data_IF_678314657666
#
_entry.id   IF_678314657666
#
_cell.length_a   1.000
_cell.length_b   1.000
_cell.length_c   1.000
_cell.angle_alpha   90.00
_cell.angle_beta   90.00
_cell.angle_gamma   90.00
#
_symmetry.space_group_name_H-M   'P 1'
#
loop_
_entity.id
_entity.type
_entity.pdbx_description
1 polymer ?
#
# COMPACT_ATOMS: atom_id res chain seq x y z
N UNK A 1 11.38 26.40 -2.25
CA UNK A 1 10.22 27.65 -2.36
C UNK A 1 9.61 27.38 -4.03
N UNK A 2 10.85 27.45 -5.09
CA UNK A 2 10.44 28.00 -6.20
C UNK A 2 9.45 27.00 -6.72
N UNK A 3 9.99 25.41 -6.97
CA UNK A 3 9.15 24.21 -6.87
C UNK A 3 8.06 24.04 -6.29
N UNK A 4 8.45 24.28 -4.85
CA UNK A 4 7.08 23.67 -4.21
C UNK A 4 5.81 24.47 -4.04
N UNK A 5 5.67 25.87 -4.25
CA UNK A 5 5.03 26.78 -4.45
C UNK A 5 4.11 26.21 -5.65
N UNK A 6 4.78 25.58 -6.61
CA UNK A 6 3.73 25.39 -8.15
C UNK A 6 3.67 23.74 -8.44
N UNK A 7 4.22 22.89 -7.30
CA UNK A 7 4.08 21.48 -7.80
C UNK A 7 4.25 20.79 -6.02
N UNK A 8 3.30 19.90 -5.64
CA UNK A 8 3.17 19.52 -4.64
C UNK A 8 4.34 18.16 -4.35
N UNK A 9 4.40 19.02 -3.19
CA UNK A 9 5.87 18.15 -2.59
C UNK A 9 4.95 16.74 -1.18
N UNK A 10 5.58 15.43 -1.86
CA UNK A 10 4.97 14.44 -0.52
C UNK A 10 6.32 13.80 -0.37
N UNK A 11 6.26 13.43 0.83
CA UNK A 11 7.12 13.04 2.13
C UNK A 11 7.42 12.13 2.37
N UNK A 12 7.89 10.68 2.81
CA UNK A 12 8.53 9.88 3.38
C UNK A 12 9.44 10.27 4.71
N UNK A 13 9.11 10.29 5.62
CA UNK A 13 10.33 10.51 6.86
C UNK A 13 11.68 9.42 6.57
N UNK A 14 12.63 9.88 6.68
CA UNK A 14 13.69 8.88 7.24
C UNK A 14 14.22 9.34 8.33
N UNK A 15 15.20 8.52 8.46
CA UNK A 15 16.43 8.79 9.99
C UNK A 15 17.22 10.24 10.23
N UNK A 16 16.47 11.15 9.09
CA UNK A 16 17.32 12.35 9.17
C UNK A 16 16.13 13.44 9.95
N UNK A 17 15.00 12.82 9.56
CA UNK A 17 13.89 13.58 10.12
C UNK A 17 13.94 13.09 11.93
N UNK A 18 14.47 12.49 12.26
CA UNK A 18 14.46 12.35 13.78
C UNK A 18 15.62 13.29 14.43
N UNK A 19 15.37 14.17 14.57
CA UNK A 19 16.16 14.98 15.45
C UNK A 19 16.60 14.78 16.60
N UNK A 20 17.38 14.66 17.15
CA UNK A 20 18.16 13.95 18.79
C UNK A 20 18.03 14.92 19.38
N UNK A 21 17.34 16.05 19.50
CA UNK A 21 16.57 16.47 20.91
C UNK A 21 14.69 16.77 21.06
N UNK A 22 14.04 16.49 19.26
CA UNK A 22 13.25 17.26 19.26
C UNK A 22 12.54 16.09 18.21
N UNK A 23 12.70 14.85 18.05
CA UNK A 23 12.14 13.31 17.11
C UNK A 23 12.10 14.10 15.66
N UNK A 24 10.84 13.98 15.77
CA UNK A 24 10.15 13.98 14.23
C UNK A 24 9.41 15.69 14.22
N UNK A 25 9.37 16.12 15.27
CA UNK A 25 8.51 17.94 15.39
C UNK A 25 8.65 18.63 14.07
N UNK A 26 10.09 18.25 13.39
CA UNK A 26 10.22 19.58 12.74
C UNK A 26 9.44 19.03 11.65
N UNK A 27 9.42 17.26 10.95
CA UNK A 27 8.60 17.02 9.96
C UNK A 27 7.40 17.22 10.33
N UNK A 28 6.45 16.85 11.14
CA UNK A 28 5.51 16.97 11.79
C UNK A 28 5.08 18.55 11.34
N UNK A 29 5.69 19.75 11.79
CA UNK A 29 5.38 20.95 11.74
C UNK A 29 4.96 21.88 10.35
N UNK A 30 6.02 20.87 9.56
CA UNK A 30 6.38 21.54 8.47
C UNK A 30 5.88 21.05 7.06
N UNK A 31 5.81 19.59 7.12
CA UNK A 31 5.08 19.48 5.89
C UNK A 31 4.08 18.57 6.48
N UNK A 32 3.07 19.11 5.32
CA UNK A 32 1.68 18.85 4.63
C UNK A 32 1.83 17.22 4.46
N UNK A 33 0.68 16.67 4.17
CA UNK A 33 0.04 15.49 3.42
C UNK A 33 -1.10 15.47 3.76
N UNK A 34 -1.51 14.50 2.60
CA UNK A 34 -2.98 13.97 2.53
C UNK A 34 -3.61 13.39 3.60
N UNK A 35 -4.78 13.66 3.78
CA UNK A 35 -5.74 12.56 4.88
C UNK A 35 -5.78 11.27 4.36
N UNK A 36 -5.33 10.30 4.03
CA UNK A 36 -5.36 9.16 3.74
C UNK A 36 -5.94 8.22 4.54
N UNK A 37 -6.66 8.63 5.67
CA UNK A 37 -7.47 7.57 6.38
C UNK A 37 -6.40 7.38 7.56
N UNK A 38 -5.19 7.26 7.35
CA UNK A 38 -4.42 6.31 8.34
C UNK A 38 -4.24 7.17 9.76
N UNK A 39 -4.48 8.43 10.10
CA UNK A 39 -4.53 8.88 11.01
C UNK A 39 -3.25 9.24 12.10
N UNK A 40 -1.93 8.53 10.56
CA UNK A 40 -0.65 9.46 11.48
C UNK A 40 0.17 10.33 10.37
N UNK A 41 1.14 11.15 11.01
CA UNK A 41 1.98 12.02 10.64
C UNK A 41 2.53 11.00 9.71
N UNK A 42 2.94 9.91 9.48
CA UNK A 42 4.38 9.27 8.89
C UNK A 42 4.57 8.46 7.80
N UNK A 43 2.63 8.19 7.99
CA UNK A 43 2.62 7.06 6.50
C UNK A 43 0.92 7.05 6.11
N UNK A 44 0.50 7.75 4.69
CA UNK A 44 -0.18 7.61 4.48
C UNK A 44 -0.49 8.22 2.69
N UNK A 45 -1.81 7.67 1.73
CA UNK A 45 -1.82 7.37 0.80
C UNK A 45 -2.60 8.32 -0.22
N UNK A 46 -2.31 8.67 -1.34
CA UNK A 46 -3.22 9.14 -2.57
C UNK A 46 -3.01 8.92 -3.84
N UNK A 47 -4.11 9.37 -4.86
CA UNK A 47 -4.15 8.77 -5.77
C UNK A 47 -3.34 10.56 -6.64
N UNK A 48 -3.20 9.80 -7.86
CA UNK A 48 -2.21 11.23 -9.18
C UNK A 48 -2.81 10.01 -10.06
N UNK A 49 -3.67 10.99 -11.36
CA UNK A 49 -3.96 9.98 -12.73
C UNK A 49 -4.32 8.63 -12.34
N UNK A 50 -3.37 7.47 -13.08
CA UNK A 50 -3.41 6.61 -12.81
C UNK A 50 -2.89 5.58 -12.10
N UNK A 51 -2.53 6.76 -11.03
CA UNK A 51 -1.56 5.71 -10.04
C UNK A 51 -1.93 5.93 -8.29
N UNK A 52 -2.07 5.04 -7.55
CA UNK A 52 -1.90 5.21 -6.20
C UNK A 52 -0.75 4.80 -5.48
N UNK A 53 -0.44 6.11 -4.98
CA UNK A 53 1.09 6.14 -4.02
C UNK A 53 0.69 6.04 -2.60
N UNK A 54 1.65 4.95 -2.10
CA UNK A 54 1.45 4.19 -0.66
C UNK A 54 2.49 5.08 -0.15
N UNK A 55 2.60 6.07 0.92
CA UNK A 55 4.04 6.52 1.40
C UNK A 55 4.28 5.17 2.96
N UNK A 56 5.02 4.85 3.51
CA UNK A 56 5.30 4.02 4.33
C UNK A 56 6.58 5.14 4.79
N UNK A 57 6.85 4.66 6.44
CA UNK A 57 7.73 4.89 7.54
C UNK A 57 8.83 3.81 7.83
N UNK A 58 9.63 4.23 7.61
CA UNK A 58 10.95 3.29 8.00
C UNK A 58 11.53 3.33 9.24
N UNK A 59 11.12 4.20 10.00
CA UNK A 59 11.77 4.74 11.25
C UNK A 59 10.28 4.72 12.27
N UNK A 60 9.52 4.02 12.10
CA UNK A 60 8.47 3.33 12.97
C UNK A 60 8.27 2.18 13.48
N UNK A 61 7.11 1.51 13.78
CA UNK A 61 7.38 0.61 14.11
C UNK A 61 6.41 -0.33 12.87
N UNK A 62 6.70 -1.31 12.30
CA UNK A 62 5.92 -1.97 10.82
C UNK A 62 6.20 -3.96 11.68
N UNK A 63 5.83 -4.02 12.31
CA UNK A 63 5.77 -5.22 13.22
C UNK A 63 4.85 -5.83 13.09
N UNK A 64 4.44 -6.75 13.22
CA UNK A 64 2.97 -7.70 12.91
C UNK A 64 2.15 -6.78 14.56
N UNK A 65 0.69 -6.54 13.84
CA UNK A 65 0.22 -5.41 14.62
C UNK A 65 0.08 -4.64 15.10
N UNK A 66 1.52 -3.69 14.49
CA UNK A 66 1.39 -2.58 14.71
C UNK A 66 0.55 -1.42 13.77
N UNK A 67 0.50 -0.68 14.13
CA UNK A 67 -0.81 0.40 13.20
C UNK A 67 -0.68 0.92 11.83
N UNK A 68 0.95 0.50 11.99
CA UNK A 68 1.51 0.90 10.10
C UNK A 68 1.18 -0.36 9.46
N UNK A 69 1.23 -1.32 9.84
CA UNK A 69 1.05 -2.90 8.85
C UNK A 69 -0.07 -3.52 8.77
N UNK A 70 -0.93 -2.87 9.75
CA UNK A 70 -2.75 -3.00 9.64
C UNK A 70 -2.85 -2.01 8.19
N UNK A 71 -2.46 -1.11 8.57
CA UNK A 71 -3.31 0.22 7.46
C UNK A 71 -2.57 0.01 6.30
N UNK A 72 -1.07 -0.43 6.48
CA UNK A 72 -0.56 -0.61 5.04
C UNK A 72 -1.55 -2.05 4.37
N UNK A 73 -1.79 -3.30 4.59
CA UNK A 73 -2.58 -4.39 4.44
C UNK A 73 -3.88 -3.49 3.88
N UNK A 74 -4.38 -3.20 5.04
CA UNK A 74 -6.09 -2.54 4.32
C UNK A 74 -5.80 -1.62 2.77
N UNK A 75 -4.90 -0.68 3.16
CA UNK A 75 -4.88 0.32 2.34
C UNK A 75 -4.00 -0.22 0.61
N UNK A 76 -3.54 -1.49 0.85
CA UNK A 76 -2.91 -1.85 -0.17
C UNK A 76 -4.26 -2.85 -0.93
N UNK A 77 -5.08 -2.87 -0.37
CA UNK A 77 -5.90 -3.91 -0.21
C UNK A 77 -7.03 -3.03 -1.20
N UNK A 78 -7.04 -2.11 -0.89
CA UNK A 78 -8.16 -0.72 -1.37
C UNK A 78 -7.26 -0.57 -2.39
N UNK A 79 -6.34 -0.38 -2.39
CA UNK A 79 -5.83 -0.05 -4.13
C UNK A 79 -5.41 -0.79 -5.24
N UNK A 80 -5.39 -2.33 -4.71
CA UNK A 80 -5.74 -3.37 -5.63
C UNK A 80 -7.34 -3.22 -6.15
N UNK A 81 -8.37 -3.33 -5.25
CA UNK A 81 -9.61 -3.10 -5.59
C UNK A 81 -9.75 -2.06 -6.90
N UNK A 82 -9.08 -0.72 -6.51
CA UNK A 82 -9.54 0.17 -7.22
C UNK A 82 -8.89 0.33 -8.63
N UNK A 83 -8.10 -1.11 -8.74
CA UNK A 83 -7.14 -0.84 -10.32
C UNK A 83 -7.85 -0.77 -11.71
N UNK A 84 -9.20 -0.54 -11.59
CA UNK A 84 -9.56 -0.12 -12.85
C UNK A 84 -9.99 1.48 -12.67
N UNK A 85 -9.63 2.46 -11.91
CA UNK A 85 -9.62 3.77 -11.84
C UNK A 85 -8.03 4.18 -11.77
N UNK A 86 -7.32 2.96 -11.00
CA UNK A 86 -5.79 3.36 -10.97
C UNK A 86 -5.20 2.34 -10.67
N UNK A 87 -4.43 1.80 -11.98
CA UNK A 87 -4.37 0.66 -12.23
C UNK A 87 -2.51 0.48 -11.50
N UNK A 88 -1.80 1.49 -11.16
CA UNK A 88 -0.69 1.21 -10.76
C UNK A 88 -0.66 1.57 -9.71
N UNK A 89 0.01 0.41 -8.47
CA UNK A 89 0.32 1.19 -7.16
C UNK A 89 1.59 0.92 -6.81
N UNK A 90 1.95 2.41 -5.96
CA UNK A 90 3.25 2.14 -5.87
C UNK A 90 3.51 2.37 -4.69
N UNK A 91 4.60 2.10 -3.86
CA UNK A 91 4.76 2.40 -2.02
C UNK A 91 6.20 2.84 -2.58
N UNK A 92 6.18 3.73 -1.55
CA UNK A 92 7.30 4.74 -1.01
C UNK A 92 7.84 4.74 0.24
N UNK A 93 9.29 4.14 0.49
CA UNK A 93 9.57 4.69 2.15
C UNK A 93 11.12 5.24 1.90
N UNK A 94 11.92 4.88 2.99
CA UNK A 94 12.83 5.65 2.95
C UNK A 94 14.09 4.81 2.76
N UNK A 95 14.42 3.52 3.88
CA UNK A 95 15.53 2.29 3.95
C UNK A 95 14.74 1.50 2.48
N UNK A 96 15.81 0.89 1.86
CA UNK A 96 15.20 -0.24 0.80
C UNK A 96 15.48 -1.37 1.72
N UNK A 97 14.38 -2.23 1.09
CA UNK A 97 14.20 -3.61 1.48
C UNK A 97 15.00 -4.41 0.47
N UNK A 98 15.71 -3.91 -0.47
CA UNK A 98 16.89 -4.13 -1.67
C UNK A 98 17.51 -3.22 -1.94
N UNK A 99 19.42 -3.14 -1.31
CA UNK A 99 19.94 -2.41 -1.65
C UNK A 99 21.32 -3.36 -1.61
N UNK A 100 22.69 -3.32 -2.66
CA UNK A 100 23.72 -3.94 -2.71
C UNK A 100 24.82 -3.24 -2.03
N UNK A 101 24.17 -2.07 -1.94
CA UNK A 101 25.25 -0.84 -0.92
C UNK A 101 25.98 -1.48 0.52
N UNK A 102 27.26 -1.43 0.32
CA UNK A 102 27.80 -2.11 1.51
C UNK A 102 27.98 -1.12 2.58
N UNK A 103 27.56 0.41 2.40
CA UNK A 103 27.21 0.99 3.41
C UNK A 103 25.94 0.93 4.73
N UNK A 104 25.37 1.06 3.70
CA UNK A 104 24.04 0.08 4.95
C UNK A 104 23.13 -0.47 4.67
N UNK A 105 23.16 -0.62 3.04
CA UNK A 105 22.31 -2.30 2.57
C UNK A 105 20.94 -2.34 2.51
N UNK A 106 20.61 -3.81 2.23
CA UNK A 106 19.10 -3.82 2.61
C UNK A 106 18.41 -3.35 4.13
N UNK A 107 17.54 -3.24 4.00
CA UNK A 107 16.71 -3.13 5.35
C UNK A 107 16.46 -4.28 5.52
N UNK A 108 16.73 -5.12 5.80
CA UNK A 108 16.05 -7.22 6.22
C UNK A 108 14.50 -7.17 6.71
N UNK A 109 14.67 -6.39 7.82
CA UNK A 109 13.46 -6.64 8.88
C UNK A 109 12.62 -5.34 8.93
N UNK A 110 12.83 -4.96 7.71
CA UNK A 110 11.53 -4.17 6.77
C UNK A 110 10.83 -5.04 5.73
N UNK A 111 11.86 -5.95 4.80
CA UNK A 111 11.26 -6.60 4.00
C UNK A 111 10.73 -8.48 4.35
N UNK A 112 11.58 -8.49 5.57
CA UNK A 112 10.67 -9.76 5.92
C UNK A 112 9.11 -9.27 6.51
N UNK A 113 8.47 -7.78 6.71
CA UNK A 113 7.30 -8.02 7.53
C UNK A 113 6.41 -7.43 6.79
N UNK A 114 7.34 -6.80 5.43
CA UNK A 114 6.48 -5.38 4.32
C UNK A 114 6.16 -6.56 2.79
N UNK A 115 7.50 -7.38 2.43
CA UNK A 115 7.59 -8.06 1.27
C UNK A 115 6.02 -8.29 0.79
N UNK A 116 5.53 -9.50 1.72
CA UNK A 116 4.48 -10.32 1.11
C UNK A 116 3.33 -9.44 0.92
N UNK A 117 3.02 -8.72 1.23
CA UNK A 117 1.79 -7.51 1.56
C UNK A 117 2.17 -6.57 -0.14
N UNK A 118 3.23 -6.59 -0.15
CA UNK A 118 3.37 -6.10 -1.46
C UNK A 118 3.56 -7.13 -2.96
N UNK A 119 3.60 -8.31 -2.31
CA UNK A 119 3.66 -9.28 -3.69
C UNK A 119 2.14 -9.55 -3.30
N UNK A 120 1.34 -10.10 -2.59
CA UNK A 120 -0.03 -10.52 -1.80
C UNK A 120 -0.94 -9.27 -2.70
N UNK A 121 -0.84 -7.99 -3.06
CA UNK A 121 -1.58 -7.26 -3.60
C UNK A 121 -1.25 -6.52 -4.83
N UNK A 122 -0.13 -7.06 -5.32
CA UNK A 122 0.47 -6.92 -6.30
C UNK A 122 0.99 -5.55 -6.97
N UNK A 123 1.63 -4.62 -5.85
CA UNK A 123 2.41 -3.73 -6.21
C UNK A 123 3.63 -3.64 -7.35
N UNK A 124 3.53 -2.63 -8.12
CA UNK A 124 4.16 -2.55 -9.52
C UNK A 124 5.65 -2.18 -9.12
N UNK A 125 5.70 -1.35 -8.00
CA UNK A 125 7.04 -0.50 -7.83
C UNK A 125 7.32 0.14 -6.44
N UNK A 126 8.33 -0.17 -5.70
CA UNK A 126 8.70 0.21 -4.49
C UNK A 126 9.95 0.98 -4.57
N UNK A 127 10.18 2.46 -4.15
CA UNK A 127 10.84 3.29 -3.92
C UNK A 127 11.44 3.99 -2.92
N UNK A 128 12.45 4.09 -2.65
CA UNK A 128 13.46 3.62 -1.37
C UNK A 128 14.48 4.76 -1.40
N UNK A 129 15.35 5.53 -0.29
CA UNK A 129 15.96 6.15 -0.42
C UNK A 129 17.29 5.78 0.17
N UNK A 130 17.79 6.40 1.05
CA UNK A 130 18.65 6.05 2.24
C UNK A 130 20.34 5.88 1.94
N UNK A 131 19.89 4.63 0.63
CA UNK A 131 21.32 4.70 0.64
C UNK A 131 21.72 5.52 -0.29
N UNK A 132 23.04 6.18 -0.50
CA UNK A 132 23.37 7.50 -1.94
C UNK A 132 23.75 6.91 -2.96
N UNK A 133 23.10 6.45 -3.21
CA UNK A 133 23.63 5.35 -4.84
C UNK A 133 21.70 5.13 -5.53
N UNK A 134 22.09 5.27 -6.67
CA UNK A 134 21.22 4.23 -7.79
C UNK A 134 21.15 2.51 -7.83
N UNK A 135 19.91 2.28 -7.23
CA UNK A 135 19.97 0.91 -7.93
C UNK A 135 18.38 0.42 -8.51
N UNK A 136 18.13 -0.32 -8.76
CA UNK A 136 17.15 -1.33 -9.57
C UNK A 136 17.22 -2.61 -10.04
N UNK A 137 16.05 -3.33 -9.15
CA UNK A 137 16.13 -4.61 -9.36
C UNK A 137 15.75 -4.82 -10.27
N UNK A 138 15.49 -6.73 -10.44
CA UNK A 138 14.23 -7.22 -11.47
C UNK A 138 13.27 -6.96 -10.44
N UNK A 139 11.98 -7.64 -11.05
CA UNK A 139 10.77 -8.15 -10.29
C UNK A 139 11.51 -9.66 -9.13
N UNK A 140 11.45 -9.27 -8.16
CA UNK A 140 11.91 -9.88 -6.76
C UNK A 140 11.67 -10.21 -5.66
N UNK A 141 11.02 -11.53 -5.25
CA UNK A 141 10.68 -11.91 -3.95
C UNK A 141 11.46 -12.57 -3.48
N UNK A 142 12.23 -12.75 -1.72
CA UNK A 142 13.10 -12.95 -1.37
C UNK A 142 14.45 -13.46 -2.03
N UNK A 143 14.60 -12.16 -2.56
CA UNK A 143 16.09 -12.01 -3.34
C UNK A 143 16.07 -13.12 -4.59
N UNK A 144 15.05 -14.15 -4.85
CA UNK A 144 14.89 -14.48 -6.06
C UNK A 144 14.25 -13.47 -7.50
N UNK A 145 14.63 -13.99 -8.68
CA UNK A 145 14.42 -12.92 -9.74
C UNK A 145 12.78 -14.19 -10.54
N UNK A 146 11.73 -13.26 -10.14
CA UNK A 146 10.74 -13.81 -11.07
C UNK A 146 10.14 -13.49 -11.95
N UNK A 147 10.96 -12.52 -12.82
CA UNK A 147 11.01 -12.01 -14.20
C UNK A 147 12.63 -11.57 -14.77
N UNK A 148 13.00 -11.59 -15.78
CA UNK A 148 13.87 -11.03 -16.33
C UNK A 148 13.79 -9.76 -17.28
N UNK A 149 12.37 -9.68 -17.66
CA UNK A 149 11.79 -8.69 -18.40
C UNK A 149 12.11 -9.12 -20.66
N UNK A 150 12.90 -8.56 -20.96
CA UNK A 150 13.24 -8.61 -22.69
C UNK A 150 14.69 -8.76 -22.42
N UNK A 151 15.21 -8.75 -23.58
CA UNK A 151 16.63 -9.26 -23.27
C UNK A 151 17.70 -8.59 -22.72
N UNK A 152 17.10 -7.15 -21.90
CA UNK A 152 17.84 -5.91 -21.76
C UNK A 152 17.52 -5.99 -20.40
N UNK A 153 16.21 -6.33 -20.13
CA UNK A 153 16.31 -6.23 -18.83
C UNK A 153 15.10 -4.79 -18.30
N UNK A 154 14.81 -4.60 -19.43
CA UNK A 154 14.58 -2.99 -19.15
C UNK A 154 12.78 -2.86 -19.95
N UNK A 155 11.97 -4.14 -20.62
CA UNK A 155 10.85 -4.02 -20.68
C UNK A 155 9.55 -5.52 -19.87
N UNK A 156 8.79 -5.45 -18.91
CA UNK A 156 8.31 -6.08 -18.70
C UNK A 156 6.70 -6.31 -18.68
N UNK A 157 6.17 -7.20 -18.66
CA UNK A 157 5.15 -7.63 -19.49
C UNK A 157 4.11 -8.18 -18.21
N UNK A 158 3.54 -7.27 -17.70
CA UNK A 158 2.78 -7.42 -16.61
C UNK A 158 3.42 -8.29 -15.35
N UNK A 159 4.36 -7.86 -14.82
CA UNK A 159 5.17 -9.07 -13.34
C UNK A 159 4.63 -9.12 -12.35
N UNK A 160 4.80 -10.48 -11.74
CA UNK A 160 4.18 -11.01 -10.83
C UNK A 160 4.10 -10.49 -9.14
N UNK A 161 6.09 -10.25 -9.01
CA UNK A 161 7.26 -8.95 -8.47
C UNK A 161 7.28 -7.68 -8.45
N UNK A 162 6.87 -7.02 -7.63
CA UNK A 162 7.21 -5.79 -7.27
C UNK A 162 8.45 -5.45 -8.13
N UNK A 163 9.13 -4.45 -8.64
CA UNK A 163 10.39 -3.77 -8.96
C UNK A 163 10.73 -2.89 -7.99
N UNK A 164 11.89 -2.57 -7.19
CA UNK A 164 12.41 -2.10 -6.24
C UNK A 164 13.51 -1.02 -6.81
N UNK A 165 13.02 0.06 -6.30
CA UNK A 165 14.53 1.65 -6.64
C UNK A 165 15.06 2.06 -6.17
N UNK A 166 16.30 1.96 -5.42
CA UNK A 166 16.72 2.45 -4.76
C UNK A 166 17.17 4.40 -5.30
N UNK A 167 16.87 5.39 -4.71
CA UNK A 167 17.24 6.60 -5.62
C UNK A 167 17.31 7.60 -4.48
N UNK A 168 18.59 7.48 -3.57
CA UNK A 168 18.77 8.27 -2.59
C UNK A 168 20.02 9.55 -3.23
N UNK A 169 19.87 9.71 -4.54
CA UNK A 169 20.93 10.14 -5.57
C UNK A 169 20.57 12.09 -5.70
N UNK A 170 19.94 12.63 -4.67
CA UNK A 170 19.38 14.17 -4.90
C UNK A 170 20.20 15.14 -4.05
N UNK A 171 21.42 14.59 -3.51
CA UNK A 171 22.95 15.59 -3.28
C UNK A 171 23.67 15.23 -2.11
N UNK A 172 23.52 14.18 -1.34
CA UNK A 172 24.53 13.71 -0.74
C UNK A 172 25.44 12.98 -1.18
N UNK A 173 27.54 12.82 -0.35
CA UNK A 173 28.08 12.25 -1.24
C UNK A 173 27.56 10.83 -1.65
N UNK A 174 27.45 10.43 -2.83
CA UNK A 174 27.09 9.12 -3.05
C UNK A 174 27.83 7.65 -2.84
N UNK A 175 27.63 6.80 -2.36
CA UNK A 175 28.35 5.43 -1.71
C UNK A 175 28.47 5.14 -3.59
N UNK A 176 29.90 4.21 -3.39
CA UNK A 176 30.14 4.00 -4.39
C UNK A 176 30.82 2.51 -3.87
N UNK A 177 30.81 1.71 -3.27
CA UNK A 177 31.00 0.85 -2.05
C UNK A 177 29.49 -0.52 -2.85
N UNK A 178 29.91 -0.80 -3.32
CA UNK A 178 28.74 -2.16 -3.58
C UNK A 178 28.97 -3.81 -3.51
N UNK A 179 28.18 -4.50 -2.97
CA UNK A 179 28.82 -5.56 -3.07
C UNK A 179 29.29 -6.65 -4.76
N UNK A 180 30.00 -7.29 -4.23
CA UNK A 180 31.13 -7.43 -5.50
C UNK A 180 31.37 -9.39 -5.50
N UNK A 181 30.80 -10.59 -5.88
CA UNK A 181 29.86 -10.35 -7.27
C UNK A 181 28.35 -9.34 -6.86
N UNK A 182 28.25 -8.99 -7.82
CA UNK A 182 26.89 -8.58 -8.24
C UNK A 182 25.45 -9.29 -7.89
N UNK A 183 24.54 -8.83 -6.66
CA UNK A 183 23.91 -9.93 -6.72
C UNK A 183 22.97 -9.86 -7.39
N UNK A 184 22.63 -11.18 -8.26
CA UNK A 184 21.63 -11.75 -8.96
C UNK A 184 20.23 -10.90 -9.39
N UNK A 185 19.90 -10.33 -8.03
CA UNK A 185 18.65 -9.40 -8.17
C UNK A 185 18.83 -7.97 -8.38
N UNK A 186 20.03 -7.62 -8.67
CA UNK A 186 20.58 -6.25 -8.95
C UNK A 186 20.27 -6.18 -10.64
N UNK A 187 19.53 -5.42 -11.08
CA UNK A 187 19.62 -4.96 -12.58
C UNK A 187 20.64 -4.05 -13.08
N UNK A 188 20.45 -3.13 -12.34
CA UNK A 188 21.49 -1.72 -12.52
C UNK A 188 21.85 -1.14 -11.35
N UNK A 189 23.14 -0.75 -11.19
CA UNK A 189 23.66 -0.05 -10.04
C UNK A 189 24.36 1.18 -10.19
N UNK A 190 24.34 2.56 -9.79
CA UNK A 190 25.62 3.18 -10.31
C UNK A 190 25.75 4.39 -8.99
N UNK A 191 26.67 4.41 -8.80
CA UNK A 191 27.28 6.58 -7.83
C UNK A 191 27.30 7.23 -8.73
N UNK A 192 26.06 7.77 -8.81
CA UNK A 192 25.94 8.56 -9.44
C UNK A 192 24.31 9.63 -9.02
N UNK A 193 24.66 11.11 -9.37
CA UNK A 193 23.73 12.31 -8.53
C UNK A 193 22.66 11.98 -10.01
N UNK A 194 21.49 12.27 -9.81
CA UNK A 194 20.67 12.10 -10.38
C UNK A 194 18.73 11.92 -9.52
N UNK A 195 18.13 12.25 -10.74
CA UNK A 195 16.19 12.14 -10.17
C UNK A 195 15.61 10.83 -10.75
N UNK A 196 14.74 9.90 -10.49
CA UNK A 196 13.73 9.18 -11.57
C UNK A 196 12.32 10.35 -11.89
N UNK A 197 12.64 9.54 -12.90
CA UNK A 197 11.18 10.33 -13.73
C UNK A 197 10.49 9.06 -13.95
N UNK A 198 8.87 9.10 -13.75
CA UNK A 198 8.00 8.44 -13.78
C UNK A 198 6.49 9.29 -15.39
N UNK A 199 6.60 8.66 -16.31
CA UNK A 199 5.53 8.52 -17.06
C UNK A 199 4.83 7.80 -17.35
N UNK A 200 3.50 7.91 -17.02
CA UNK A 200 2.55 6.79 -16.65
C UNK A 200 1.29 7.26 -17.32
N UNK A 201 0.63 5.76 -17.70
CA UNK A 201 -0.61 5.80 -18.38
C UNK A 201 -1.37 4.48 -17.71
N UNK A 202 -2.22 4.54 -18.37
CA UNK A 202 -3.14 3.10 -18.11
C UNK A 202 -2.57 1.87 -18.37
N UNK A 203 -1.64 1.70 -19.59
CA UNK A 203 -1.44 0.51 -19.67
C UNK A 203 0.08 0.51 -19.61
N UNK A 204 1.07 1.48 -19.63
CA UNK A 204 2.55 1.96 -19.20
C UNK A 204 2.82 3.16 -18.46
N UNK A 205 4.02 1.87 -17.66
CA UNK A 205 4.78 3.30 -16.36
C UNK A 205 6.36 3.00 -17.05
N UNK A 206 6.73 4.25 -17.51
CA UNK A 206 8.02 3.93 -17.95
C UNK A 206 8.84 4.93 -16.56
N UNK A 207 9.88 4.14 -16.35
CA UNK A 207 10.89 5.29 -15.20
C UNK A 207 12.33 5.38 -16.26
N UNK A 208 11.88 6.60 -15.91
CA UNK A 208 13.93 6.57 -16.03
C UNK A 208 14.85 7.53 -14.92
N UNK A 209 15.73 7.05 -15.12
CA UNK A 209 16.77 7.96 -14.39
C UNK A 209 17.79 8.98 -14.73
N UNK A 210 17.15 10.40 -14.46
CA UNK A 210 17.99 11.27 -15.05
C UNK A 210 19.07 11.67 -14.82
N UNK A 211 20.20 11.52 -15.00
CA UNK A 211 21.42 12.37 -14.14
C UNK A 211 21.16 13.74 -14.44
N UNK A 212 22.12 14.10 -13.28
CA UNK A 212 22.42 15.54 -12.73
C UNK A 212 22.87 16.36 -14.06
N UNK A 213 23.32 15.87 -15.22
CA UNK A 213 23.63 16.20 -16.42
C UNK A 213 22.79 16.44 -18.00
N UNK A 214 21.66 15.80 -17.28
CA UNK A 214 20.45 15.31 -17.94
C UNK A 214 20.65 14.14 -19.29
N UNK A 215 21.73 13.21 -19.13
CA UNK A 215 21.39 12.28 -19.71
C UNK A 215 20.77 11.10 -19.24
N UNK A 216 20.44 10.13 -19.72
CA UNK A 216 19.56 8.68 -18.91
C UNK A 216 20.93 7.87 -18.47
N UNK A 217 21.09 7.45 -17.19
CA UNK A 217 21.92 6.80 -16.76
C UNK A 217 20.65 5.35 -16.83
N UNK A 218 19.46 5.24 -16.62
CA UNK A 218 18.50 4.04 -16.61
C UNK A 218 17.66 4.25 -16.89
N UNK A 219 16.94 3.22 -17.69
CA UNK A 219 15.30 3.18 -17.94
C UNK A 219 14.59 1.80 -17.89
N UNK A 220 13.66 1.31 -17.59
CA UNK A 220 12.78 0.54 -17.78
C UNK A 220 11.43 0.88 -18.08
N UNK A 221 10.63 0.31 -18.55
CA UNK A 221 9.26 0.41 -18.79
C UNK A 221 8.46 -1.23 -18.36
N UNK A 222 7.46 -0.83 -17.21
CA UNK A 222 6.29 -2.44 -16.80
C UNK A 222 5.25 -1.91 -18.03
N UNK A 223 4.76 -2.87 -18.57
CA UNK A 223 3.51 -2.98 -19.11
C UNK A 223 2.89 -4.05 -18.59
N UNK A 224 1.23 -2.84 -19.00
CA UNK A 224 -0.51 -3.92 -18.22
C UNK A 224 -1.11 -4.78 -19.42
N UNK A 225 -1.25 -5.58 -19.49
CA UNK A 225 -1.88 -6.65 -19.68
C UNK A 225 -2.85 -6.48 -19.61
N UNK A 226 -4.21 -5.62 -19.68
CA UNK A 226 -5.66 -5.80 -19.02
C UNK A 226 -5.80 -6.84 -19.58
N UNK A 227 -6.81 -7.78 -18.32
CA UNK A 227 -7.00 -8.93 -19.32
C UNK A 227 -8.43 -8.63 -19.79
N UNK A 228 -8.58 -8.88 -21.24
CA UNK A 228 -9.05 -8.40 -21.74
C UNK A 228 -10.93 -9.48 -20.99
N UNK A 229 -12.12 -8.72 -20.63
CA UNK A 229 -12.50 -9.46 -19.56
C UNK A 229 -13.44 -10.40 -20.06
N UNK A 230 -13.25 -11.27 -19.50
CA UNK A 230 -13.56 -12.21 -20.30
C UNK A 230 -15.15 -11.95 -19.93
N UNK A 231 -15.84 -11.42 -21.03
CA UNK A 231 -17.33 -11.23 -21.16
C UNK A 231 -17.82 -12.93 -21.02
N UNK A 232 -18.83 -13.03 -19.88
CA UNK A 232 -18.82 -14.12 -19.47
C UNK A 232 -19.53 -14.54 -20.56
N UNK A 233 -18.98 -15.90 -21.44
CA UNK A 233 -19.84 -16.13 -22.77
C UNK A 233 -21.57 -15.65 -21.95
N UNK A 234 -22.09 -14.63 -23.27
CA UNK A 234 -23.90 -15.11 -22.62
C UNK A 234 -24.68 -16.42 -22.96
N UNK A 235 -24.85 -16.68 -22.33
CA UNK A 235 -25.63 -18.24 -22.18
C UNK A 235 -25.90 -18.42 -23.22
N UNK A 236 -25.18 -19.53 -23.70
CA UNK A 236 -25.47 -20.37 -25.26
C UNK A 236 -27.15 -20.57 -25.36
N UNK A 237 -27.09 -19.78 -26.13
CA UNK A 237 -28.69 -20.22 -26.24
C UNK A 237 -29.24 -21.54 -26.76
N UNK A 238 -29.13 -22.12 -25.30
CA UNK A 238 -29.38 -23.93 -25.64
C UNK A 238 -30.60 -24.44 -26.53
N UNK A 239 -30.70 -24.62 -28.21
CA UNK A 239 -31.66 -24.97 -28.35
C UNK A 239 -32.10 -26.05 -27.83
N UNK A 240 -33.06 -26.38 -27.26
CA UNK A 240 -33.87 -27.06 -26.54
C UNK A 240 -34.50 -28.64 -27.46
N UNK A 241 -33.73 -29.23 -27.28
CA UNK A 241 -34.35 -30.75 -27.49
C UNK A 241 -35.83 -30.88 -27.32
N UNK A 242 -36.90 -30.87 -28.22
CA UNK A 242 -38.30 -30.77 -28.25
C UNK A 242 -38.10 -32.33 -27.99
N UNK A 243 -38.38 -32.80 -26.72
CA UNK A 243 -39.48 -33.81 -25.96
C UNK A 243 -39.31 -34.12 -24.80
N UNK A 244 -40.69 -34.19 -24.06
CA UNK A 244 -41.09 -34.46 -23.08
C UNK A 244 -41.78 -33.60 -21.71
N UNK A 245 -42.77 -33.22 -22.11
CA UNK A 245 -43.29 -33.44 -21.31
C UNK A 245 -44.00 -34.97 -20.10
N UNK A 246 -43.42 -35.61 -18.55
CA UNK A 246 -44.41 -34.50 -17.70
C UNK A 246 -43.13 -34.61 -16.12
N UNK A 247 -43.74 -32.80 -16.02
CA UNK A 247 -43.87 -33.22 -14.03
C UNK A 247 -44.10 -32.03 -13.42
N UNK A 248 -45.43 -31.85 -14.04
CA UNK A 248 -46.00 -30.42 -13.15
C UNK A 248 -46.11 -31.34 -12.18
N UNK A 249 -45.60 -31.17 -11.04
CA UNK A 249 -45.91 -31.73 -9.71
C UNK A 249 -45.22 -32.10 -8.36
N UNK A 250 -44.56 -30.71 -7.90
CA UNK A 250 -43.56 -30.52 -6.54
C UNK A 250 -43.42 -29.58 -6.44
N UNK A 251 -43.58 -28.09 -6.16
CA UNK A 251 -43.66 -27.17 -6.04
C UNK A 251 -44.74 -25.94 -5.29
N UNK A 252 -46.25 -26.31 -5.19
CA UNK A 252 -47.15 -25.68 -4.59
C UNK A 252 -47.82 -26.58 -3.21
N UNK A 253 -47.07 -26.69 -2.56
CA UNK A 253 -47.59 -27.47 -0.91
C UNK A 253 -46.91 -27.61 -0.02
N UNK A 254 -46.06 -25.97 0.50
CA UNK A 254 -45.57 -25.80 1.39
C UNK A 254 -45.49 -24.29 2.10
N UNK A 255 -46.74 -23.59 1.78
CA UNK A 255 -47.09 -22.37 2.16
C UNK A 255 -48.34 -21.97 2.89
N UNK A 256 -48.94 -22.87 3.12
CA UNK A 256 -50.71 -22.91 3.62
C UNK A 256 -50.91 -23.65 4.34
N UNK A 257 -49.92 -24.21 5.82
CA UNK A 257 -50.65 -24.69 7.06
C UNK A 257 -49.75 -23.84 7.91
N UNK A 258 -49.88 -22.74 8.34
CA UNK A 258 -49.91 -21.95 9.43
C UNK A 258 -50.62 -20.93 9.42
N UNK A 259 -51.92 -21.00 9.28
CA UNK A 259 -53.00 -19.83 10.04
C UNK A 259 -54.56 -20.86 9.64
N UNK A 260 -55.11 -20.10 11.44
CA UNK A 260 -55.93 -20.93 11.48
C UNK A 260 -56.27 -22.44 11.89
N UNK A 261 -56.16 -22.72 13.07
CA UNK A 261 -57.06 -22.63 14.40
C UNK A 261 -57.10 -23.27 15.60
N UNK A 262 -56.78 -22.27 16.48
CA UNK A 262 -57.56 -22.35 17.73
C UNK A 262 -57.73 -20.76 18.35
N UNK A 263 -59.39 -20.49 18.63
CA UNK A 263 -59.63 -19.56 19.55
C UNK A 263 -59.98 -20.34 20.97
N UNK A 264 -60.28 -19.49 21.92
CA UNK A 264 -60.48 -19.55 23.25
C UNK A 264 -59.83 -20.48 24.33
N UNK A 265 -59.81 -20.18 25.50
CA UNK A 265 -60.75 -19.07 26.63
C UNK A 265 -59.65 -18.64 27.38
N UNK A 266 -60.19 -17.52 28.36
CA UNK A 266 -60.35 -17.20 29.51
C UNK A 266 -59.03 -16.93 30.31
N UNK A 267 -58.71 -15.62 31.07
CA UNK A 267 -59.64 -14.87 31.19
C UNK A 267 -58.81 -14.03 32.32
N UNK A 268 -58.92 -12.79 32.42
CA UNK A 268 -58.28 -12.04 33.58
C UNK A 268 -56.60 -11.50 34.03
N UNK A 269 -56.06 -10.45 34.11
CA UNK A 269 -56.90 -9.01 34.27
C UNK A 269 -55.67 -8.18 34.67
N UNK A 270 -56.01 -6.65 34.53
CA UNK A 270 -55.37 -5.53 35.39
C UNK A 270 -54.27 -4.62 35.36
N UNK A 271 -53.90 -3.69 34.75
CA UNK A 271 -53.83 -2.73 35.11
C UNK A 271 -52.19 -2.29 36.25
N UNK A 272 -51.52 -1.72 35.97
CA UNK A 272 -51.07 -0.53 35.97
C UNK A 272 -49.63 -0.20 35.95
N UNK A 273 -49.43 2.03 36.00
CA UNK A 273 -48.57 2.65 36.25
C UNK A 273 -47.51 2.76 35.60
N UNK A 274 -47.16 3.23 34.83
CA UNK A 274 -45.60 4.68 34.60
C UNK A 274 -45.58 5.21 36.08
N UNK A 275 -44.36 5.31 36.58
CA UNK A 275 -43.13 6.23 36.07
C UNK A 275 -42.07 6.19 36.10
N UNK A 276 -40.90 6.35 35.72
CA UNK A 276 -39.65 7.72 35.90
C UNK A 276 -38.87 8.10 37.37
N UNK A 277 -37.90 7.88 36.92
CA UNK A 277 -37.25 9.43 38.08
C UNK A 277 -35.19 8.03 38.44
N UNK A 278 -34.12 8.94 38.46
CA UNK A 278 -33.88 10.40 38.64
C UNK A 278 -31.88 9.99 38.59
N UNK A 279 -31.13 11.60 38.22
CA UNK A 279 -30.59 11.86 38.17
C UNK A 279 -29.30 11.09 39.81
N UNK A 280 -27.91 11.06 39.31
CA UNK A 280 -27.33 11.42 40.26
C UNK A 280 -25.60 11.73 39.78
N UNK A 281 -25.15 13.37 40.12
CA UNK A 281 -23.76 13.48 39.76
C UNK A 281 -22.87 12.64 40.97
N UNK A 282 -21.46 12.48 40.55
CA UNK A 282 -20.38 12.95 41.39
C UNK A 282 -19.23 12.53 40.89
N UNK A 283 -18.39 13.97 40.80
CA UNK A 283 -16.74 13.89 41.14
C UNK A 283 -16.40 14.32 42.21
N UNK A 284 -15.38 13.32 42.37
CA UNK A 284 -14.19 14.44 43.49
C UNK A 284 -12.64 13.66 42.77
N UNK A 285 -12.02 15.10 42.48
CA UNK A 285 -10.79 15.48 43.28
C UNK A 285 -9.57 15.34 42.90
N UNK A 286 -8.95 16.51 42.39
CA UNK A 286 -7.22 16.72 42.37
C UNK A 286 -6.83 16.20 43.56
N UNK A 287 -5.26 15.79 43.21
CA UNK A 287 -3.88 15.81 43.92
C UNK A 287 -2.77 15.12 43.55
N UNK A 288 -1.80 15.25 43.40
CA UNK A 288 -0.85 16.32 43.71
C UNK A 288 0.91 15.84 42.82
N UNK A 289 1.20 16.61 42.85
CA UNK A 289 2.92 16.88 41.91
C UNK A 289 3.37 16.29 43.23
N UNK A 290 4.22 15.43 42.54
CA UNK A 290 6.14 15.20 43.48
C UNK A 290 7.00 15.32 42.03
N UNK A 291 7.65 16.19 41.83
CA UNK A 291 9.29 16.25 41.27
C UNK A 291 10.26 15.39 42.26
N UNK A 292 10.93 14.89 41.40
CA UNK A 292 12.11 14.07 42.51
C UNK A 292 13.30 14.17 41.02
N UNK A 293 13.98 15.07 41.38
CA UNK A 293 15.42 15.43 40.95
C UNK A 293 16.35 14.98 41.83
N UNK A 294 17.32 13.95 41.28
CA UNK A 294 18.57 13.55 41.48
C UNK A 294 19.60 12.45 40.46
N UNK A 295 20.64 13.16 40.15
CA UNK A 295 22.47 12.39 40.24
C UNK A 295 22.01 10.88 39.25
#
# INVERSE_FOLDING_TARGET
>A
EPSARRTPWMFAPGNHEEEALWGFAAYEARFSRPDGGSGSPFWYSFHHGPVTFISISSEHEYTDGSPQLEWLDEELALANASREAHPWVIVLGHKPMYSSNSYHGSEVALRDAVEYLLVNHSVDLAIWGHDHSYERTYPVIAEEVFDIGDQNGTMFASPTAPVHLVVGTAGQTPYDDFDDPQPGWSAHREASFGIALLDVDRYSLKMQFQLADGSIGDEFTLNREIPLIPTKPAPKKGLLPAAGLPLLLLATALAAVYSHSNQSSSSAGRYHHCPSSSCHHSTPSSSTLIESSSS
#
